data_IF_510902951493
#
_entry.id   IF_510902951493
#
_cell.length_a   1.000
_cell.length_b   1.000
_cell.length_c   1.000
_cell.angle_alpha   90.00
_cell.angle_beta   90.00
_cell.angle_gamma   90.00
#
_symmetry.space_group_name_H-M   'P 1'
#
loop_
_entity.id
_entity.type
_entity.pdbx_description
1 polymer ?
#
# COMPACT_ATOMS: atom_id res chain seq x y z
N UNK A 1 -26.92 31.32 -10.16
CA UNK A 1 -26.88 29.68 -10.34
C UNK A 1 -25.55 29.26 -9.65
N UNK A 2 -25.70 28.41 -8.43
CA UNK A 2 -24.50 27.24 -8.46
C UNK A 2 -23.93 27.18 -9.11
N UNK A 3 -22.67 27.38 -9.59
CA UNK A 3 -22.17 25.40 -10.38
C UNK A 3 -22.42 24.46 -9.87
N UNK A 4 -22.37 23.38 -10.54
CA UNK A 4 -22.46 22.18 -10.06
C UNK A 4 -21.22 21.72 -9.30
N UNK A 5 -21.24 21.57 -7.86
CA UNK A 5 -19.82 20.74 -7.64
C UNK A 5 -19.58 19.70 -8.27
N UNK A 6 -18.45 19.64 -8.98
CA UNK A 6 -18.29 18.40 -9.21
C UNK A 6 -17.41 17.81 -8.63
N UNK A 7 -18.43 16.58 -8.02
CA UNK A 7 -17.57 15.70 -7.29
C UNK A 7 -15.94 15.31 -7.55
N UNK A 8 -15.60 15.67 -6.59
CA UNK A 8 -13.79 15.52 -6.44
C UNK A 8 -13.74 14.29 -7.40
N UNK A 9 -12.92 13.42 -8.72
CA UNK A 9 -13.22 12.03 -9.15
C UNK A 9 -11.83 11.44 -8.26
N UNK A 10 -12.42 10.17 -7.53
CA UNK A 10 -11.37 9.41 -7.29
C UNK A 10 -10.03 8.83 -8.34
N UNK A 11 -8.98 9.14 -7.02
CA UNK A 11 -7.57 8.34 -7.61
C UNK A 11 -7.69 6.83 -8.01
N UNK A 12 -8.80 6.24 -7.07
CA UNK A 12 -8.91 4.48 -7.36
C UNK A 12 -9.99 4.48 -7.32
N UNK A 13 -10.75 3.71 -7.81
CA UNK A 13 -12.33 3.38 -8.01
C UNK A 13 -11.89 2.00 -7.97
N UNK A 14 -13.16 1.16 -6.80
CA UNK A 14 -13.74 -0.03 -7.23
C UNK A 14 -14.99 -0.38 -7.35
N UNK A 15 -15.74 -1.02 -7.85
CA UNK A 15 -16.98 -1.33 -8.12
C UNK A 15 -17.15 -2.77 -8.25
N UNK A 16 -18.06 -2.86 -7.41
CA UNK A 16 -18.77 -4.23 -7.78
C UNK A 16 -17.48 -5.87 -7.94
N UNK A 17 -16.37 -5.70 -7.04
CA UNK A 17 -15.48 -6.01 -7.12
C UNK A 17 -15.60 -7.69 -6.75
N UNK A 18 -14.96 -8.49 -7.46
CA UNK A 18 -15.35 -9.61 -6.91
C UNK A 18 -14.16 -10.95 -7.10
N UNK A 19 -13.55 -11.25 -6.31
CA UNK A 19 -12.99 -12.84 -6.43
C UNK A 19 -12.22 -13.80 -6.01
N UNK A 20 -12.72 -15.32 -6.47
CA UNK A 20 -12.82 -16.50 -5.96
C UNK A 20 -11.81 -17.47 -6.12
N UNK A 21 -11.21 -18.21 -5.88
CA UNK A 21 -10.72 -19.12 -5.80
C UNK A 21 -10.91 -20.50 -5.58
N UNK A 22 -11.41 -21.48 -6.67
CA UNK A 22 -12.02 -22.43 -6.40
C UNK A 22 -13.60 -22.16 -5.56
N UNK A 23 -14.17 -22.68 -4.67
CA UNK A 23 -15.15 -22.52 -4.25
C UNK A 23 -15.04 -21.36 -3.20
N UNK A 24 -13.71 -21.16 -2.77
CA UNK A 24 -13.73 -19.93 -1.94
C UNK A 24 -13.42 -18.58 -2.50
N UNK A 25 -14.98 -17.61 -1.72
CA UNK A 25 -15.32 -16.60 -1.99
C UNK A 25 -14.15 -15.61 -0.97
N UNK A 26 -13.49 -14.48 -1.54
CA UNK A 26 -12.53 -14.25 -0.94
C UNK A 26 -12.79 -12.53 -1.32
N UNK A 27 -13.30 -12.20 -2.19
CA UNK A 27 -14.12 -10.62 -2.37
C UNK A 27 -15.29 -10.90 -3.33
N UNK A 28 -16.06 -10.13 -2.27
CA UNK A 28 -17.80 -10.25 -3.08
C UNK A 28 -18.34 -8.65 -2.45
N UNK A 29 -17.93 -8.17 -3.76
CA UNK A 29 -18.55 -7.31 -4.64
C UNK A 29 -17.76 -6.11 -3.38
N UNK A 30 -17.18 -5.70 -3.72
CA UNK A 30 -15.70 -4.76 -2.79
C UNK A 30 -15.99 -3.12 -3.97
N UNK A 31 -16.65 -2.61 -3.02
CA UNK A 31 -16.48 -1.29 -3.78
C UNK A 31 -15.70 0.08 -2.82
N UNK A 32 -14.82 0.89 -3.29
CA UNK A 32 -14.03 1.92 -2.51
C UNK A 32 -13.49 2.42 -3.29
N UNK A 33 -13.67 3.93 -2.83
CA UNK A 33 -12.89 5.09 -3.29
C UNK A 33 -12.10 5.61 -2.35
N UNK A 34 -10.41 5.59 -3.75
CA UNK A 34 -9.69 6.35 -2.95
C UNK A 34 -9.48 7.81 -3.39
N UNK A 35 -9.20 8.72 -1.98
CA UNK A 35 -9.13 10.05 -2.89
C UNK A 35 -7.69 10.53 -3.31
N UNK A 36 -7.50 11.75 -4.79
CA UNK A 36 -6.23 11.56 -4.84
C UNK A 36 -5.35 12.28 -3.70
N UNK A 37 -3.83 12.35 -3.30
CA UNK A 37 -3.58 13.27 -2.87
C UNK A 37 -4.10 12.72 -1.41
N UNK A 38 -4.62 11.49 -0.95
CA UNK A 38 -4.73 11.16 0.58
C UNK A 38 -4.31 9.59 0.74
N UNK A 39 -4.21 9.54 2.30
CA UNK A 39 -3.99 8.13 2.33
C UNK A 39 -5.15 7.08 2.90
N UNK A 40 -5.38 6.56 2.48
CA UNK A 40 -6.32 5.07 2.48
C UNK A 40 -6.04 3.88 3.39
N UNK A 41 -6.18 3.70 4.88
CA UNK A 41 -5.86 2.01 5.25
C UNK A 41 -7.05 1.61 5.13
N UNK A 42 -6.32 0.30 5.22
CA UNK A 42 -7.12 -0.84 4.66
C UNK A 42 -6.89 -2.10 5.47
N UNK A 43 -8.11 -1.78 6.91
CA UNK A 43 -7.34 -3.05 8.10
C UNK A 43 -8.65 -4.38 7.70
N UNK A 44 -8.61 -5.07 8.65
CA UNK A 44 -9.21 -5.97 8.81
C UNK A 44 -8.28 -7.22 9.21
N UNK A 45 -9.05 -8.40 9.43
CA UNK A 45 -8.20 -10.09 9.73
C UNK A 45 -7.36 -10.52 9.24
N UNK A 46 -6.55 -11.35 9.35
CA UNK A 46 -5.78 -12.44 8.22
C UNK A 46 -6.88 -12.89 7.69
N UNK A 47 -6.65 -13.21 6.41
CA UNK A 47 -7.35 -13.77 5.37
C UNK A 47 -8.52 -13.16 5.37
N UNK A 48 -9.31 -12.18 5.41
CA UNK A 48 -10.25 -10.87 5.10
C UNK A 48 -10.32 -10.89 3.51
N UNK A 49 -9.07 -10.56 3.06
CA UNK A 49 -8.95 -10.57 1.41
C UNK A 49 -7.75 -9.15 1.09
N UNK A 50 -7.62 -8.68 1.66
CA UNK A 50 -6.81 -7.64 1.78
C UNK A 50 -5.84 -7.60 0.37
N UNK A 51 -4.35 -8.63 0.86
CA UNK A 51 -3.55 -8.96 0.03
C UNK A 51 -4.01 -9.47 -1.36
N UNK A 52 -5.32 -9.98 -1.47
CA UNK A 52 -5.84 -9.91 -3.01
C UNK A 52 -6.78 -8.60 -3.26
N UNK A 53 -7.09 -8.00 -2.91
CA UNK A 53 -7.98 -6.69 -3.46
C UNK A 53 -6.13 -6.11 -3.74
N UNK A 54 -5.62 -5.83 -3.12
CA UNK A 54 -4.57 -5.09 -3.01
C UNK A 54 -3.53 -5.92 -5.23
N UNK A 55 -3.20 -6.99 -4.78
CA UNK A 55 -3.40 -7.78 -5.86
C UNK A 55 -3.80 -7.86 -7.19
N UNK A 56 -4.95 -7.29 -7.02
CA UNK A 56 -6.12 -6.71 -8.63
C UNK A 56 -5.79 -5.46 -8.66
N UNK A 57 -6.07 -5.10 -7.67
CA UNK A 57 -5.46 -3.72 -7.92
C UNK A 57 -3.82 -3.23 -8.94
N UNK A 58 -3.05 -4.18 -8.36
CA UNK A 58 -1.72 -4.03 -8.87
C UNK A 58 -2.14 -4.69 -11.07
N UNK A 59 -3.09 -5.68 -10.51
CA UNK A 59 -3.38 -6.35 -12.08
C UNK A 59 -2.24 -7.45 -11.45
N UNK A 60 -2.15 -8.14 -10.40
CA UNK A 60 -1.27 -9.21 -10.29
C UNK A 60 -1.90 -10.75 -10.48
N UNK A 61 -3.08 -9.73 -9.89
CA UNK A 61 -4.71 -11.51 -10.25
C UNK A 61 -5.75 -10.41 -10.48
N UNK A 62 -5.92 -11.13 -11.78
CA UNK A 62 -7.63 -11.03 -12.75
C UNK A 62 -8.36 -10.82 -11.74
N UNK A 63 -9.59 -9.96 -11.31
CA UNK A 63 -10.81 -10.02 -10.64
C UNK A 63 -11.94 -10.81 -11.61
N UNK A 64 -12.71 -11.84 -10.96
CA UNK A 64 -13.84 -12.38 -11.71
C UNK A 64 -14.84 -11.72 -12.39
N UNK A 65 -14.95 -10.37 -11.38
CA UNK A 65 -16.24 -9.39 -12.18
C UNK A 65 -15.70 -8.21 -11.47
N UNK A 66 -16.31 -6.54 -12.11
CA UNK A 66 -16.34 -5.59 -11.49
C UNK A 66 -15.46 -4.53 -12.24
N UNK A 67 -14.99 -3.73 -11.72
CA UNK A 67 -14.22 -2.44 -12.44
C UNK A 67 -13.30 -1.97 -11.74
N UNK A 68 -11.85 -1.36 -11.97
CA UNK A 68 -11.03 -0.85 -11.37
C UNK A 68 -10.31 0.23 -12.02
N UNK A 69 -10.66 1.40 -11.62
CA UNK A 69 -10.26 2.50 -12.36
C UNK A 69 -9.26 3.47 -11.83
N UNK A 70 -8.65 3.89 -12.49
CA UNK A 70 -7.20 4.42 -12.12
C UNK A 70 -7.50 5.60 -12.45
N UNK A 71 -7.85 7.02 -11.89
CA UNK A 71 -7.75 8.62 -12.84
C UNK A 71 -8.92 7.81 -13.76
N UNK A 72 -9.91 7.86 -13.74
CA UNK A 72 -10.97 7.31 -14.74
C UNK A 72 -10.97 6.30 -15.87
N UNK A 73 -9.92 5.92 -15.77
CA UNK A 73 -9.38 4.50 -16.65
C UNK A 73 -9.58 3.34 -16.30
N UNK A 74 -10.85 2.23 -16.51
CA UNK A 74 -10.95 1.05 -16.15
C UNK A 74 -9.97 0.13 -16.54
N UNK A 75 -8.40 -0.07 -15.90
CA UNK A 75 -7.39 -1.05 -15.51
C UNK A 75 -7.63 -2.13 -16.48
N UNK A 76 -9.04 -3.08 -16.13
CA UNK A 76 -9.42 -4.19 -17.03
C UNK A 76 -9.93 -4.31 -18.12
N UNK A 77 -10.28 -3.09 -18.51
CA UNK A 77 -11.03 -3.17 -20.28
C UNK A 77 -9.92 -2.21 -20.95
N UNK A 78 -9.28 -1.57 -20.30
CA UNK A 78 -8.54 -0.74 -21.24
C UNK A 78 -7.45 -1.41 -21.94
N UNK A 79 -6.76 -0.95 -23.02
CA UNK A 79 -5.59 -1.55 -23.95
C UNK A 79 -4.42 -1.88 -23.62
N UNK A 80 -3.64 -2.81 -23.20
CA UNK A 80 -2.31 -3.26 -22.79
C UNK A 80 -1.00 -1.78 -22.12
N UNK A 81 -0.80 -1.14 -23.91
CA UNK A 81 -0.67 0.32 -23.23
C UNK A 81 -0.73 1.14 -22.31
N UNK A 82 -2.07 1.27 -22.24
CA UNK A 82 -2.58 2.25 -21.55
C UNK A 82 -3.04 1.75 -19.54
N UNK A 83 -2.88 0.22 -19.68
CA UNK A 83 -2.99 -0.34 -18.42
C UNK A 83 -1.52 -0.28 -17.81
N UNK A 84 -0.22 -0.89 -18.73
CA UNK A 84 0.96 -0.61 -18.68
C UNK A 84 1.55 0.74 -18.08
N UNK A 85 0.86 2.05 -18.97
CA UNK A 85 0.89 3.28 -18.61
C UNK A 85 0.37 3.48 -16.76
N UNK A 86 -0.67 3.22 -16.83
CA UNK A 86 -1.21 3.22 -15.38
C UNK A 86 -0.45 2.45 -14.27
N UNK A 87 -0.04 1.12 -14.80
CA UNK A 87 1.21 0.61 -13.68
C UNK A 87 2.26 1.17 -13.69
N UNK A 88 2.82 1.83 -14.68
CA UNK A 88 4.26 2.27 -14.12
C UNK A 88 4.17 3.84 -13.25
N UNK A 89 2.70 3.94 -12.97
CA UNK A 89 2.77 4.84 -11.68
C UNK A 89 2.74 4.66 -10.59
N UNK A 90 3.06 3.32 -10.75
CA UNK A 90 2.57 2.86 -8.89
C UNK A 90 3.49 2.67 -8.34
N UNK A 91 4.39 2.84 -7.03
CA UNK A 91 5.37 2.61 -6.26
C UNK A 91 4.46 0.82 -5.05
N UNK A 92 5.52 0.34 -5.05
CA UNK A 92 4.98 -0.74 -3.91
C UNK A 92 5.87 -1.09 -3.10
N UNK A 93 5.39 -1.19 -1.19
CA UNK A 93 6.41 -1.34 -0.34
C UNK A 93 5.95 -2.87 -0.05
N UNK A 94 6.13 -4.14 -0.07
CA UNK A 94 5.64 -5.37 0.17
C UNK A 94 6.38 -5.73 1.50
N UNK A 95 5.57 -6.46 2.06
CA UNK A 95 5.69 -7.00 3.60
C UNK A 95 6.83 -7.40 3.71
N UNK A 96 7.71 -8.41 2.84
CA UNK A 96 9.29 -8.53 3.43
C UNK A 96 10.22 -7.42 2.66
N UNK A 97 10.14 -6.16 2.08
CA UNK A 97 11.08 -5.81 1.53
C UNK A 97 11.07 -5.72 -0.03
N UNK A 98 11.33 -7.43 0.33
CA UNK A 98 11.15 -7.87 -1.66
C UNK A 98 12.64 -7.60 -2.09
N UNK A 99 13.71 -7.11 -1.09
CA UNK A 99 14.72 -6.42 -1.95
C UNK A 99 15.53 -7.84 -2.84
N UNK A 100 16.21 -7.33 -3.75
CA UNK A 100 17.00 -8.71 -4.78
C UNK A 100 18.25 -8.44 -4.17
N UNK A 101 18.52 -10.15 -3.36
CA UNK A 101 19.66 -10.49 -2.37
C UNK A 101 20.74 -10.62 -3.79
N UNK A 102 20.30 -10.72 -5.05
CA UNK A 102 22.04 -10.76 -5.78
C UNK A 102 22.34 -9.06 -6.38
N UNK A 103 21.61 -7.97 -5.70
CA UNK A 103 22.41 -6.91 -6.14
C UNK A 103 22.49 -6.13 -4.48
N UNK A 104 23.39 -5.25 -4.69
CA UNK A 104 23.79 -4.08 -3.62
C UNK A 104 22.44 -3.42 -3.63
N UNK A 105 22.45 -2.51 -2.35
CA UNK A 105 21.39 -1.46 -1.82
C UNK A 105 21.44 -0.69 -2.50
N UNK A 106 22.07 0.07 -3.31
CA UNK A 106 22.65 1.43 -3.82
C UNK A 106 21.74 0.08 -5.30
N UNK A 107 22.12 -0.39 -5.80
CA UNK A 107 21.41 -1.00 -7.08
C UNK A 107 19.77 -1.17 -6.94
N UNK A 108 19.48 -1.64 -5.56
CA UNK A 108 17.74 -2.27 -5.04
C UNK A 108 17.13 -0.90 -5.33
N UNK A 109 17.86 0.21 -4.52
CA UNK A 109 17.46 1.59 -4.87
C UNK A 109 16.69 2.34 -6.46
N UNK A 110 18.22 2.10 -6.96
CA UNK A 110 18.01 2.68 -8.17
C UNK A 110 17.70 1.74 -9.28
N UNK A 111 16.94 0.37 -8.99
CA UNK A 111 16.52 -0.54 -9.63
C UNK A 111 15.39 0.21 -10.61
N UNK A 112 14.87 0.92 -10.52
CA UNK A 112 13.42 1.60 -10.70
C UNK A 112 13.95 2.34 -12.43
N UNK A 113 14.88 3.33 -11.51
CA UNK A 113 15.69 4.37 -12.62
C UNK A 113 16.87 3.88 -13.29
N UNK A 114 17.27 2.70 -13.45
CA UNK A 114 17.89 1.94 -14.20
C UNK A 114 17.07 0.98 -15.34
N UNK A 115 15.82 0.64 -14.80
CA UNK A 115 15.09 -0.31 -15.75
C UNK A 115 13.90 0.49 -16.62
N UNK A 116 13.86 2.14 -16.60
CA UNK A 116 13.41 2.86 -17.39
C UNK A 116 14.58 3.65 -18.51
N UNK A 117 15.57 3.41 -18.18
CA UNK A 117 17.12 3.90 -19.06
C UNK A 117 17.18 5.04 -19.20
N UNK A 118 16.59 5.37 -18.46
CA UNK A 118 16.61 7.39 -17.84
C UNK A 118 17.64 7.66 -17.25
N UNK A 119 18.64 7.03 -16.76
CA UNK A 119 19.57 7.83 -15.76
C UNK A 119 21.21 6.36 -16.11
N UNK A 120 22.46 6.79 -16.13
CA UNK A 120 23.45 6.02 -15.92
C UNK A 120 24.16 5.22 -15.03
N UNK A 121 24.64 4.13 -14.86
CA UNK A 121 24.37 3.63 -13.99
C UNK A 121 25.57 4.57 -12.46
N UNK A 122 26.63 5.85 -12.95
CA UNK A 122 26.87 6.36 -12.42
C UNK A 122 26.07 7.63 -11.24
N UNK A 123 25.21 7.87 -12.02
CA UNK A 123 23.96 8.87 -11.52
C UNK A 123 23.04 8.24 -10.94
N UNK A 124 22.51 6.86 -11.36
CA UNK A 124 21.65 6.08 -10.10
C UNK A 124 22.29 5.49 -9.03
N UNK A 125 23.86 5.61 -8.89
CA UNK A 125 24.37 5.47 -7.73
C UNK A 125 24.71 7.05 -7.21
N UNK A 126 24.56 7.64 -7.32
CA UNK A 126 24.72 8.70 -6.74
C UNK A 126 23.32 9.36 -6.31
N UNK A 127 22.31 9.24 -6.96
CA UNK A 127 20.68 9.34 -6.97
C UNK A 127 20.38 8.69 -5.64
N UNK A 128 20.56 7.24 -5.33
CA UNK A 128 20.03 6.65 -4.63
C UNK A 128 21.50 6.57 -3.13
N UNK A 129 22.07 7.10 -3.38
CA UNK A 129 23.27 8.00 -1.74
C UNK A 129 22.40 8.82 -1.36
N UNK A 130 21.58 10.05 -2.57
CA UNK A 130 21.33 10.94 -1.76
C UNK A 130 19.96 10.13 -1.27
N UNK A 131 18.99 8.78 -1.73
CA UNK A 131 17.97 8.43 -1.12
C UNK A 131 18.20 7.53 0.32
N UNK A 132 19.31 6.93 0.15
CA UNK A 132 19.63 6.27 1.15
C UNK A 132 19.66 7.51 2.82
N UNK A 133 20.19 8.53 2.63
CA UNK A 133 20.57 9.50 3.26
C UNK A 133 18.97 10.37 3.93
N UNK A 134 17.79 10.32 2.86
CA UNK A 134 16.77 10.76 3.46
C UNK A 134 15.67 9.96 4.10
N UNK A 135 16.20 8.59 4.60
CA UNK A 135 15.67 7.35 5.13
C UNK A 135 17.14 7.14 6.37
N UNK A 136 18.00 8.31 6.56
CA UNK A 136 18.85 7.93 7.71
C UNK A 136 19.59 6.87 7.60
N UNK A 137 19.97 6.57 6.41
CA UNK A 137 21.16 5.71 6.06
C UNK A 137 22.40 6.20 5.57
N UNK A 138 23.82 5.46 6.07
CA UNK A 138 25.07 6.22 5.48
C UNK A 138 25.08 5.69 3.96
N UNK A 139 25.43 6.35 3.63
CA UNK A 139 26.47 6.45 2.20
C UNK A 139 27.15 4.88 1.84
N UNK A 140 27.57 4.26 3.28
CA UNK A 140 28.50 3.17 3.26
C UNK A 140 27.42 1.89 2.89
N UNK A 141 26.39 1.99 3.61
CA UNK A 141 25.19 1.18 3.53
C UNK A 141 24.91 0.58 1.71
N UNK A 142 25.38 1.73 1.22
CA UNK A 142 25.28 1.48 -0.63
C UNK A 142 25.67 0.32 -1.04
N UNK A 143 26.77 0.36 -0.55
CA UNK A 143 27.81 -0.99 -0.91
C UNK A 143 27.69 -2.48 -0.42
N UNK A 144 26.64 -2.60 0.69
CA UNK A 144 26.47 -3.54 1.16
C UNK A 144 24.93 -4.62 0.50
N UNK A 145 25.20 -6.06 0.47
CA UNK A 145 24.29 -7.20 0.54
C UNK A 145 23.10 -6.84 1.46
N UNK A 146 21.78 -7.11 0.93
CA UNK A 146 20.63 -6.87 1.90
C UNK A 146 20.74 -7.91 2.80
N UNK A 147 21.20 -8.90 2.99
CA UNK A 147 21.48 -9.73 4.02
C UNK A 147 22.57 -9.32 5.30
N UNK A 148 23.38 -8.18 5.35
CA UNK A 148 23.63 -7.72 5.98
C UNK A 148 22.81 -6.63 7.17
N UNK A 149 22.21 -6.36 6.29
CA UNK A 149 21.06 -4.64 7.16
C UNK A 149 20.23 -5.90 7.96
N UNK A 150 20.07 -4.90 8.58
CA UNK A 150 19.01 -5.04 10.16
C UNK A 150 17.57 -5.22 9.25
N UNK A 151 16.32 -5.83 9.73
CA UNK A 151 15.38 -6.03 9.54
C UNK A 151 14.47 -4.40 9.26
N UNK A 152 14.98 -3.18 10.14
CA UNK A 152 14.37 -1.61 9.92
C UNK A 152 15.07 -1.25 8.42
N UNK A 153 16.42 -1.63 8.74
CA UNK A 153 17.29 -1.36 7.56
C UNK A 153 16.84 -1.39 5.98
N UNK A 154 16.43 -2.93 5.81
CA UNK A 154 15.61 -3.27 4.90
C UNK A 154 14.30 -2.87 4.37
N UNK A 155 14.05 -2.37 5.29
CA UNK A 155 12.27 -1.64 5.09
C UNK A 155 12.45 -0.31 4.56
N UNK A 156 13.52 0.38 5.39
CA UNK A 156 13.66 1.62 4.93
C UNK A 156 14.50 1.88 3.39
N UNK A 157 15.44 0.92 2.93
CA UNK A 157 16.03 0.25 1.69
C UNK A 157 14.70 0.01 0.63
N UNK A 158 13.84 -0.56 1.19
CA UNK A 158 12.90 -1.26 0.03
C UNK A 158 11.62 -0.06 0.30
N UNK A 159 11.58 1.03 0.86
CA UNK A 159 10.97 2.12 0.71
C UNK A 159 11.41 3.22 0.00
N UNK A 160 12.56 3.00 0.39
CA UNK A 160 13.40 4.02 -1.10
C UNK A 160 13.40 3.53 -2.76
N UNK A 161 13.73 2.30 -2.66
CA UNK A 161 13.05 1.68 -4.06
C UNK A 161 11.72 1.75 -4.56
N UNK A 162 10.74 2.01 -3.83
CA UNK A 162 9.61 2.29 -3.86
C UNK A 162 8.84 3.63 -4.39
N UNK A 163 9.94 4.87 -3.83
CA UNK A 163 9.43 6.16 -3.90
C UNK A 163 10.61 6.83 -5.61
N UNK A 164 12.01 6.18 -5.27
CA UNK A 164 12.52 6.49 -6.74
C UNK A 164 12.30 6.98 -7.59
N UNK A 165 11.77 6.10 -8.18
CA UNK A 165 10.72 6.37 -9.69
C UNK A 165 10.21 7.78 -9.95
N UNK A 166 9.37 7.98 -8.19
CA UNK A 166 8.18 9.03 -7.98
C UNK A 166 7.08 8.90 -8.66
N UNK A 167 6.22 7.51 -7.85
CA UNK A 167 5.36 6.58 -8.74
C UNK A 167 4.14 7.87 -7.97
N UNK A 168 2.85 8.13 -8.60
CA UNK A 168 1.74 8.56 -8.31
C UNK A 168 0.42 8.43 -7.21
N UNK A 169 1.14 6.63 -7.24
CA UNK A 169 0.00 5.64 -6.29
C UNK A 169 1.13 5.01 -5.56
N UNK A 170 1.14 4.76 -4.25
CA UNK A 170 1.84 4.17 -3.67
C UNK A 170 1.00 2.76 -2.50
N UNK A 171 1.64 1.61 -3.21
CA UNK A 171 0.98 0.80 -2.03
C UNK A 171 2.09 0.26 -0.90
N UNK A 172 1.59 0.10 0.28
CA UNK A 172 2.09 -0.34 1.53
C UNK A 172 1.49 -1.70 2.01
N UNK A 173 2.58 -2.66 1.64
CA UNK A 173 1.45 -3.94 2.17
C UNK A 173 1.92 -4.22 3.70
N UNK A 174 1.79 -4.04 4.76
CA UNK A 174 1.81 -4.53 6.25
C UNK A 174 3.49 -4.00 6.02
N UNK A 175 3.49 -2.56 6.07
CA UNK A 175 5.04 -2.20 6.51
C UNK A 175 5.82 -2.32 7.72
N UNK A 176 5.04 -2.32 9.06
CA UNK A 176 5.69 -2.29 9.97
C UNK A 176 5.52 -3.90 10.43
N UNK A 177 5.59 -4.84 10.20
CA UNK A 177 5.08 -6.07 10.68
C UNK A 177 6.66 -6.85 11.03
N UNK A 178 6.55 -7.30 11.70
CA UNK A 178 8.12 -7.80 12.09
C UNK A 178 9.20 -6.58 12.59
N UNK A 179 8.66 -5.29 13.05
CA UNK A 179 9.25 -4.35 13.92
C UNK A 179 9.20 -4.56 15.05
N UNK A 180 10.04 -3.74 15.78
CA UNK A 180 9.82 -3.15 17.44
C UNK A 180 8.48 -2.48 17.10
N UNK A 181 7.79 -1.62 18.66
CA UNK A 181 7.17 -0.61 17.75
C UNK A 181 8.03 0.63 17.88
N UNK A 182 8.58 1.19 18.33
CA UNK A 182 9.78 2.47 18.20
C UNK A 182 10.07 2.23 16.57
N UNK A 183 10.29 1.17 16.23
CA UNK A 183 11.08 1.40 14.61
C UNK A 183 9.65 1.50 14.05
N UNK A 184 8.85 0.71 14.27
CA UNK A 184 7.27 0.72 13.26
C UNK A 184 6.79 2.42 13.12
N UNK A 185 6.94 2.93 14.61
CA UNK A 185 6.61 4.68 14.86
C UNK A 185 7.44 5.34 13.19
N UNK A 186 9.04 4.64 13.91
CA UNK A 186 9.95 5.94 12.26
C UNK A 186 9.26 5.16 10.75
N UNK A 187 9.23 4.00 10.61
CA UNK A 187 8.69 3.47 9.21
C UNK A 187 7.59 4.43 8.96
N UNK A 188 6.18 4.31 9.59
CA UNK A 188 4.88 5.07 9.36
C UNK A 188 5.42 6.60 9.07
N UNK A 189 6.45 7.19 10.01
CA UNK A 189 6.82 8.67 9.75
C UNK A 189 7.47 9.00 8.45
N UNK A 190 8.33 7.71 8.01
CA UNK A 190 8.66 7.94 6.33
C UNK A 190 7.80 7.96 5.94
N UNK A 191 6.52 6.90 5.49
CA UNK A 191 6.05 6.83 4.79
C UNK A 191 4.95 8.17 4.65
N UNK A 192 4.73 8.80 5.82
CA UNK A 192 4.16 10.12 5.95
C UNK A 192 4.50 10.86 5.07
N UNK A 193 5.94 11.08 5.40
CA UNK A 193 6.52 12.42 5.11
C UNK A 193 6.88 11.83 3.15
N UNK A 194 7.17 10.87 3.17
CA UNK A 194 7.61 10.24 1.18
C UNK A 194 5.95 10.38 0.92
N UNK A 195 5.28 10.40 1.25
CA UNK A 195 4.12 10.58 0.71
C UNK A 195 3.25 11.95 0.43
N UNK A 196 3.62 12.73 1.44
CA UNK A 196 3.36 14.14 1.27
C UNK A 196 4.41 14.89 0.14
N UNK A 197 5.37 14.55 0.08
CA UNK A 197 6.75 15.24 -0.31
C UNK A 197 6.27 14.93 -1.74
N UNK A 198 5.92 13.64 -2.48
CA UNK A 198 5.26 13.72 -3.55
C UNK A 198 4.62 13.84 -3.75
N UNK A 199 3.32 14.34 -2.73
CA UNK A 199 2.37 14.45 -3.26
C UNK A 199 1.47 13.33 -3.82
N UNK A 200 1.67 11.84 -3.75
CA UNK A 200 1.15 10.79 -3.83
C UNK A 200 -0.29 10.38 -3.24
N UNK A 201 -0.80 9.41 -3.79
CA UNK A 201 -1.99 9.03 -3.28
C UNK A 201 -1.32 7.65 -2.78
N UNK A 202 -1.89 7.44 -1.80
CA UNK A 202 -1.62 6.15 -1.08
C UNK A 202 -2.72 5.20 -0.45
N UNK A 203 -2.46 3.72 -0.24
CA UNK A 203 -3.05 2.95 -0.21
C UNK A 203 -1.83 1.99 0.97
N UNK A 204 -2.38 1.59 2.28
CA UNK A 204 -1.45 1.14 3.48
C UNK A 204 -2.54 -0.13 3.57
N UNK A 205 -2.18 -1.51 3.50
CA UNK A 205 -2.45 -2.20 3.98
C UNK A 205 -1.63 -2.40 5.65
N UNK A 206 -2.45 -2.82 6.86
CA UNK A 206 -2.40 -3.17 8.18
C UNK A 206 -3.27 -3.69 8.81
N UNK A 207 -2.97 -4.78 9.74
CA UNK A 207 -3.57 -4.86 11.01
C UNK A 207 -3.14 -4.07 12.30
N UNK A 208 -2.30 -3.13 12.57
CA UNK A 208 -2.25 -2.78 13.40
C UNK A 208 -2.58 -1.09 13.42
N UNK A 209 -3.15 -0.76 14.43
CA UNK A 209 -4.44 -0.03 14.79
C UNK A 209 -3.57 1.83 14.86
N UNK A 210 -1.95 1.52 15.60
CA UNK A 210 -1.01 2.48 15.81
C UNK A 210 -0.63 3.18 14.37
N UNK A 211 -0.29 2.11 13.50
CA UNK A 211 0.22 2.29 12.00
C UNK A 211 -1.20 3.21 11.28
N UNK A 212 -2.35 2.62 11.22
CA UNK A 212 -3.64 2.89 10.76
C UNK A 212 -3.83 4.11 10.87
N UNK A 213 -3.61 4.70 12.31
CA UNK A 213 -4.03 6.01 12.76
C UNK A 213 -2.82 7.23 12.44
N UNK A 214 -1.80 6.95 12.06
CA UNK A 214 -0.74 7.63 11.43
C UNK A 214 -0.66 7.83 9.93
N UNK A 215 -0.29 6.61 9.37
CA UNK A 215 -0.36 6.87 7.80
C UNK A 215 -2.05 6.99 7.50
N UNK A 216 -2.84 7.44 7.70
CA UNK A 216 -3.98 7.33 7.26
C UNK A 216 -4.68 8.19 7.04
N UNK A 217 -5.48 9.23 6.40
CA UNK A 217 -6.30 10.35 6.09
C UNK A 217 -7.63 9.78 6.42
N UNK A 218 -7.93 8.69 5.95
CA UNK A 218 -8.95 7.83 5.78
C UNK A 218 -8.97 6.18 6.08
N UNK A 219 -9.76 5.31 6.33
CA UNK A 219 -9.95 4.15 7.12
C UNK A 219 -10.78 3.17 6.04
N UNK A 220 -10.53 2.26 5.68
CA UNK A 220 -11.96 1.00 5.85
C UNK A 220 -11.12 -0.35 6.05
N UNK A 221 -12.46 -0.68 6.63
CA UNK A 221 -12.27 -2.17 7.10
C UNK A 221 -12.74 -3.54 6.61
N UNK A 222 -12.04 -4.44 5.46
CA UNK A 222 -12.40 -5.71 4.82
C UNK A 222 -12.79 -6.42 5.96
N UNK A 223 -14.10 -6.85 5.76
CA UNK A 223 -13.78 -8.60 6.08
C UNK A 223 -15.49 -9.35 5.43
N UNK A 224 -15.07 -10.39 5.46
CA UNK A 224 -15.38 -11.33 4.64
C UNK A 224 -15.53 -10.75 3.27
N UNK A 225 -14.44 -10.38 2.62
CA UNK A 225 -14.47 -9.99 1.34
C UNK A 225 -15.59 -8.73 1.08
N UNK A 226 -16.05 -7.98 1.79
CA UNK A 226 -16.54 -7.17 1.83
C UNK A 226 -16.21 -5.31 2.70
N UNK A 227 -16.08 -4.57 2.23
CA UNK A 227 -16.10 -3.21 2.98
C UNK A 227 -17.07 -3.27 4.05
N UNK A 228 -17.25 -3.72 4.97
CA UNK A 228 -17.98 -2.86 6.21
C UNK A 228 -18.16 -1.82 6.92
N UNK A 229 -16.91 -1.13 6.49
CA UNK A 229 -17.19 0.26 6.60
C UNK A 229 -16.07 1.32 6.25
N UNK A 230 -16.03 2.10 6.03
CA UNK A 230 -15.13 3.26 5.68
C UNK A 230 -15.76 5.00 6.10
N UNK A 231 -14.54 5.12 6.58
CA UNK A 231 -14.61 6.91 6.88
C UNK A 231 -13.03 7.40 7.32
N UNK A 232 -13.04 8.64 8.08
CA UNK A 232 -12.20 9.43 8.27
C UNK A 232 -11.14 8.19 9.59
N UNK A 233 -9.49 8.09 8.85
CA UNK A 233 -9.34 7.66 10.42
C UNK A 233 -9.10 7.66 11.74
N UNK A 234 -9.17 8.93 11.90
CA UNK A 234 -9.41 9.80 13.63
C UNK A 234 -10.72 8.76 14.10
N UNK A 235 -11.91 8.29 13.40
CA UNK A 235 -12.90 7.49 13.69
C UNK A 235 -12.57 6.27 13.79
N UNK A 236 -11.64 5.50 13.26
CA UNK A 236 -11.30 4.46 13.27
C UNK A 236 -11.81 3.76 14.92
N UNK A 237 -10.96 3.87 15.77
CA UNK A 237 -11.09 3.79 17.09
C UNK A 237 -13.09 3.97 17.84
N UNK A 238 -13.69 4.99 17.20
CA UNK A 238 -14.88 5.24 17.53
C UNK A 238 -15.92 5.58 16.42
N UNK A 239 -15.44 4.23 15.55
CA UNK A 239 -16.62 4.07 14.06
C UNK A 239 -18.10 3.95 14.00
N UNK A 240 -18.42 3.82 15.25
CA UNK A 240 -19.76 2.90 15.57
C UNK A 240 -20.28 1.94 15.16
N UNK A 241 -19.65 1.46 14.64
CA UNK A 241 -19.66 0.00 13.44
C UNK A 241 -18.96 -1.23 14.73
N UNK A 242 -19.66 -1.73 14.44
CA UNK A 242 -19.88 -2.97 16.12
C UNK A 242 -18.29 -3.92 15.47
N UNK A 243 -17.90 -4.32 14.47
CA UNK A 243 -17.21 -5.24 13.60
C UNK A 243 -16.12 -4.52 13.72
N UNK A 244 -16.04 -2.84 13.31
CA UNK A 244 -14.66 -2.27 13.27
C UNK A 244 -14.52 -2.11 14.88
N UNK A 245 -15.32 -1.97 15.54
CA UNK A 245 -14.90 -1.73 17.08
C UNK A 245 -14.51 -2.77 17.85
N UNK A 246 -14.90 -3.86 17.30
CA UNK A 246 -14.47 -5.58 18.13
C UNK A 246 -12.78 -5.60 17.34
N UNK A 247 -12.95 -5.33 16.02
CA UNK A 247 -11.48 -5.68 15.73
C UNK A 247 -10.36 -4.43 16.41
N UNK A 248 -10.81 -3.06 16.09
CA UNK A 248 -9.84 -2.36 16.43
C UNK A 248 -9.68 -2.53 18.45
N UNK A 249 -10.31 -2.72 19.01
CA UNK A 249 -9.88 -2.94 20.27
C UNK A 249 -10.12 -4.35 21.04
N UNK A 250 -9.41 -5.45 20.14
CA UNK A 250 -9.04 -6.66 20.16
C UNK A 250 -9.92 -7.58 20.57
N UNK A 251 -11.30 -7.09 20.87
CA UNK A 251 -12.32 -8.05 21.73
C UNK A 251 -12.61 -9.21 21.39
N UNK A 252 -13.12 -10.40 22.18
CA UNK A 252 -12.71 -11.80 21.77
C UNK A 252 -14.39 -11.85 21.82
N UNK A 253 -15.06 -10.86 22.30
CA UNK A 253 -16.94 -11.53 22.11
C UNK A 253 -16.90 -10.16 21.14
N UNK A 254 -17.88 -10.31 20.01
CA UNK A 254 -18.60 -9.50 19.33
C UNK A 254 -19.02 -10.06 17.67
N UNK A 255 -19.45 -9.32 16.62
CA UNK A 255 -19.65 -10.12 15.82
C UNK A 255 -19.26 -10.80 14.54
N UNK A 256 -17.75 -10.24 15.03
CA UNK A 256 -16.85 -11.11 13.91
C UNK A 256 -16.47 -12.43 14.92
N UNK A 257 -16.76 -13.85 14.35
CA UNK A 257 -16.43 -14.90 14.69
C UNK A 257 -14.86 -15.45 14.49
N UNK A 258 -13.94 -15.49 15.39
CA UNK A 258 -13.16 -16.55 14.88
C UNK A 258 -13.04 -17.99 14.44
N UNK A 259 -12.99 -18.46 13.99
CA UNK A 259 -12.87 -20.27 13.66
C UNK A 259 -11.89 -21.28 14.26
N UNK A 260 -12.05 -20.94 14.94
CA UNK A 260 -11.11 -21.99 15.67
C UNK A 260 -10.80 -23.02 15.46
N UNK A 261 -9.77 -23.50 14.28
CA UNK A 261 -9.56 -24.42 13.48
C UNK A 261 -8.79 -25.73 14.44
N UNK A 262 -9.74 -26.96 14.65
CA UNK A 262 -9.55 -27.35 15.73
C UNK A 262 -8.03 -28.67 15.11
#
# INVERSE_FOLDING_TARGET
MPHPMTQPVPKIRLRNLHKSFGDKVVLDGVDLDIMPRTSMVVIGGSGSGKSVLLKCVLGLIEPDEGSIEIDGVDILRAARPEREAARARIGMLFQAGALFDSLPVWENVAFGLLAQHKVTRRMARERATEFLAQVGLAASVGDLPPAELSGGMQKRVALERAIAPQPDIMFFDEPTTGLDPIMGAVIDGLIVDCVKRLGSTAVAITHDMASARRIGDSAAMLNHGKIVWSGPAEHLMDSGNAEVDQFTHGRREGPIQMELRR
#
